data_IF_221896099388
#
_entry.id   IF_221896099388
#
_cell.length_a   1.000
_cell.length_b   1.000
_cell.length_c   1.000
_cell.angle_alpha   90.00
_cell.angle_beta   90.00
_cell.angle_gamma   90.00
#
_symmetry.space_group_name_H-M   'P 1'
#
loop_
_entity.id
_entity.type
_entity.pdbx_description
1 polymer ?
#
# COMPACT_ATOMS: atom_id res chain seq x y z
N UNK A 1 -1.79 -0.35 -8.64
CA UNK A 1 -1.47 0.42 -7.57
C UNK A 1 -2.83 1.73 -8.04
N UNK A 2 -2.89 2.87 -7.03
CA UNK A 2 -3.42 3.82 -7.36
C UNK A 2 -2.84 5.33 -7.20
N UNK A 3 -2.92 6.36 -7.50
CA UNK A 3 -2.44 7.68 -7.18
C UNK A 3 -3.31 8.30 -6.89
N UNK A 4 -3.30 8.53 -5.16
CA UNK A 4 -4.22 9.68 -4.55
C UNK A 4 -3.58 10.75 -4.69
N UNK A 5 -2.82 11.63 -4.87
CA UNK A 5 -1.99 12.50 -4.72
C UNK A 5 -0.72 12.50 -4.33
N UNK A 6 -1.32 12.19 -2.42
CA UNK A 6 -0.12 13.03 -1.64
C UNK A 6 0.72 11.13 -1.54
N UNK A 7 0.05 10.22 -1.44
CA UNK A 7 0.20 8.50 -1.01
C UNK A 7 -0.37 7.89 -2.11
N UNK A 8 0.49 6.11 -2.46
CA UNK A 8 -0.24 5.45 -3.32
C UNK A 8 -1.80 4.89 -2.26
N UNK A 9 -2.78 4.39 -2.99
CA UNK A 9 -3.93 3.54 -2.75
C UNK A 9 -3.11 1.99 -3.28
N UNK A 10 -3.23 0.92 -2.85
CA UNK A 10 -3.03 -0.60 -3.12
C UNK A 10 -4.29 -1.13 -2.63
N UNK A 11 -4.41 -1.26 -3.89
CA UNK A 11 -6.06 -2.78 -4.06
C UNK A 11 -5.84 -3.92 -4.13
N UNK A 12 -6.67 -4.86 -3.96
CA UNK A 12 -6.81 -6.35 -4.55
C UNK A 12 -6.91 -6.30 -5.76
N UNK A 13 -6.15 -6.94 -6.58
CA UNK A 13 -6.08 -7.36 -7.65
C UNK A 13 -5.38 -7.96 -9.15
N UNK A 14 -5.24 -8.23 -9.83
CA UNK A 14 -4.55 -8.55 -10.74
C UNK A 14 -2.80 -7.34 -10.93
N UNK A 15 -1.77 -7.79 -10.82
CA UNK A 15 -1.00 -6.81 -11.07
C UNK A 15 0.67 -7.27 -9.85
N UNK A 16 1.76 -6.77 -10.26
CA UNK A 16 2.85 -6.45 -9.12
C UNK A 16 2.91 -5.16 -8.74
N UNK A 17 3.21 -5.22 -7.46
CA UNK A 17 3.83 -4.00 -6.74
C UNK A 17 5.59 -4.24 -6.10
N UNK A 18 5.86 -3.09 -6.44
CA UNK A 18 7.14 -3.03 -6.30
C UNK A 18 7.31 -2.22 -4.70
N UNK A 19 7.99 -2.57 -3.64
CA UNK A 19 8.26 -1.98 -2.30
C UNK A 19 9.32 -2.79 -1.75
N UNK A 20 9.52 -2.11 -0.60
CA UNK A 20 10.49 -2.47 0.80
C UNK A 20 9.90 -3.26 1.71
N UNK A 21 10.37 -4.14 2.40
CA UNK A 21 9.80 -4.82 3.48
C UNK A 21 10.58 -4.85 4.39
N UNK A 22 10.08 -4.02 5.35
CA UNK A 22 10.87 -3.87 6.66
C UNK A 22 10.60 -4.40 8.16
N UNK A 23 11.78 -5.01 9.10
CA UNK A 23 11.35 -5.43 9.55
C UNK A 23 11.39 -4.88 10.97
N UNK A 24 9.85 -4.55 11.22
CA UNK A 24 9.70 -3.80 12.95
C UNK A 24 9.46 -4.46 14.16
N UNK A 25 9.31 -4.16 14.98
CA UNK A 25 8.89 -4.12 16.40
C UNK A 25 7.17 -4.41 16.15
N UNK A 26 6.64 -4.64 17.26
CA UNK A 26 5.41 -4.54 17.06
C UNK A 26 5.09 -3.41 18.15
N UNK A 27 6.04 -2.75 18.75
CA UNK A 27 5.60 -1.39 19.36
C UNK A 27 5.27 -0.67 18.32
N UNK A 28 6.46 -0.48 17.01
CA UNK A 28 6.25 0.56 16.33
C UNK A 28 5.12 0.27 15.24
N UNK A 29 4.93 -1.15 14.88
CA UNK A 29 3.54 -1.87 14.59
C UNK A 29 2.25 -0.74 14.83
N UNK A 30 2.36 -0.61 16.30
CA UNK A 30 1.13 -0.49 17.27
C UNK A 30 1.39 1.25 16.64
N UNK A 31 2.01 2.00 16.88
CA UNK A 31 2.16 3.65 16.69
C UNK A 31 1.98 3.50 15.56
N UNK A 32 2.01 3.24 14.24
CA UNK A 32 1.56 3.27 12.84
C UNK A 32 0.35 3.26 12.91
N UNK A 33 -0.40 2.38 13.20
CA UNK A 33 -1.87 1.41 12.96
C UNK A 33 -2.30 2.80 13.71
N UNK A 34 -1.79 3.17 15.52
CA UNK A 34 -2.91 4.13 16.01
C UNK A 34 -2.35 5.96 15.18
N UNK A 35 -1.51 6.20 14.43
CA UNK A 35 -1.40 7.24 13.73
C UNK A 35 -2.53 7.37 12.40
N UNK A 36 -2.48 5.89 11.68
CA UNK A 36 -3.92 5.48 10.74
C UNK A 36 -4.81 5.04 10.84
N UNK A 37 -5.14 5.28 12.26
CA UNK A 37 -6.81 4.75 12.93
C UNK A 37 -7.74 5.61 12.62
N UNK A 38 -7.45 7.00 12.57
CA UNK A 38 -8.03 7.63 12.16
C UNK A 38 -8.54 7.92 10.90
N UNK A 39 -8.12 7.31 10.30
CA UNK A 39 -8.51 7.78 8.78
C UNK A 39 -9.95 6.62 8.77
N UNK A 40 -9.39 5.05 9.17
CA UNK A 40 -10.39 3.93 8.37
C UNK A 40 -10.10 3.82 7.04
N UNK A 41 -9.41 4.31 6.48
CA UNK A 41 -9.26 4.45 4.92
C UNK A 41 -8.29 3.00 4.53
N UNK A 42 -7.69 2.39 5.26
CA UNK A 42 -6.91 1.41 5.24
C UNK A 42 -7.21 0.04 5.69
N UNK A 43 -7.01 -0.94 5.20
CA UNK A 43 -7.48 -2.03 6.06
C UNK A 43 -6.04 -2.97 5.67
N UNK A 44 -5.50 -3.93 7.39
CA UNK A 44 -4.30 -4.37 6.97
C UNK A 44 -4.69 -5.61 6.86
N UNK A 45 -3.44 -6.50 6.09
CA UNK A 45 -3.97 -7.68 5.66
C UNK A 45 -1.83 -8.21 5.76
N UNK A 46 -2.39 -9.63 5.87
CA UNK A 46 -1.18 -10.34 6.06
C UNK A 46 -1.10 -11.45 5.13
N UNK A 47 0.58 -10.81 3.84
CA UNK A 47 0.90 -11.05 2.88
C UNK A 47 1.95 -12.28 2.86
N UNK A 48 1.83 -13.09 1.71
CA UNK A 48 3.28 -13.65 2.08
C UNK A 48 4.38 -12.89 0.84
N UNK A 49 5.58 -12.78 1.41
CA UNK A 49 6.69 -12.18 0.55
C UNK A 49 7.68 -13.16 0.38
N UNK A 50 8.87 -13.45 -0.25
CA UNK A 50 10.22 -14.17 -0.57
C UNK A 50 10.39 -14.07 0.79
N UNK A 51 10.89 -13.43 1.78
CA UNK A 51 11.29 -12.65 2.94
C UNK A 51 10.56 -12.79 4.17
N UNK A 52 9.32 -13.67 4.28
CA UNK A 52 8.48 -13.93 5.08
C UNK A 52 6.93 -13.41 5.13
N UNK A 53 6.16 -14.07 6.05
CA UNK A 53 4.62 -12.83 6.23
C UNK A 53 5.35 -11.49 6.41
N UNK A 54 4.59 -10.33 5.66
CA UNK A 54 4.88 -9.38 5.58
C UNK A 54 3.32 -8.55 5.82
N UNK A 55 2.64 -6.87 6.78
CA UNK A 55 1.76 -6.58 6.98
C UNK A 55 1.97 -5.71 5.92
N UNK A 56 0.50 -5.10 4.80
CA UNK A 56 0.58 -4.61 3.81
C UNK A 56 -0.53 -3.59 4.30
N UNK A 57 -0.74 -2.45 3.79
CA UNK A 57 -2.18 -1.45 4.23
C UNK A 57 -2.66 -2.02 2.28
N UNK A 58 -3.96 -1.84 2.65
CA UNK A 58 -4.70 -1.98 1.49
C UNK A 58 -5.61 -1.07 1.79
N UNK A 59 -5.99 -0.05 0.45
CA UNK A 59 -7.07 0.92 0.76
C UNK A 59 -8.98 0.54 0.28
N UNK A 60 -9.27 0.47 1.42
CA UNK A 60 -10.67 0.27 1.28
C UNK A 60 -11.92 0.91 0.31
N UNK A 61 -11.64 2.26 0.27
CA UNK A 61 -12.86 3.14 -0.54
C UNK A 61 -12.35 2.55 -2.00
N UNK A 62 -13.13 3.01 -2.81
CA UNK A 62 -13.23 3.19 -4.50
C UNK A 62 -12.30 4.13 -5.02
N UNK A 63 -11.35 2.93 -5.82
CA UNK A 63 -10.64 3.72 -6.45
C UNK A 63 -11.04 4.19 -8.29
N UNK A 64 -12.33 4.19 -8.25
CA UNK A 64 -12.94 4.82 -9.21
C UNK A 64 -12.66 6.33 -9.82
N UNK A 65 -12.26 6.50 -10.81
CA UNK A 65 -11.85 8.05 -11.12
C UNK A 65 -10.27 8.15 -11.03
N UNK A 66 -9.93 7.42 -9.85
CA UNK A 66 -8.41 7.79 -9.74
C UNK A 66 -7.04 7.45 -10.57
N UNK A 67 -5.89 7.96 -10.94
CA UNK A 67 -4.60 7.36 -11.94
C UNK A 67 -4.39 6.06 -11.55
N UNK A 68 -4.59 4.90 -12.42
CA UNK A 68 -3.65 3.58 -12.34
C UNK A 68 -2.45 3.94 -12.81
N UNK A 69 -1.47 3.66 -11.75
CA UNK A 69 -0.35 3.20 -12.02
C UNK A 69 0.73 1.71 -12.46
N UNK A 70 0.39 1.62 -13.66
CA UNK A 70 0.70 -0.18 -14.49
C UNK A 70 1.26 -0.49 -13.80
N UNK A 71 2.91 -0.24 -13.22
CA UNK A 71 4.17 -0.25 -13.16
C UNK A 71 4.17 -0.85 -11.83
N UNK A 72 3.29 -0.45 -11.20
CA UNK A 72 3.18 -0.91 -9.90
C UNK A 72 4.03 -0.35 -8.75
N UNK A 73 5.04 0.59 -9.47
CA UNK A 73 6.56 1.39 -9.06
C UNK A 73 5.97 2.74 -8.59
N UNK A 74 5.60 3.54 -7.19
CA UNK A 74 5.34 4.37 -6.82
C UNK A 74 6.45 5.48 -7.17
N UNK A 75 7.49 5.43 -7.52
CA UNK A 75 8.98 6.20 -8.03
C UNK A 75 8.35 6.35 -9.66
N UNK A 76 8.10 5.59 -10.12
CA UNK A 76 7.64 5.66 -11.45
C UNK A 76 6.04 5.94 -11.74
N UNK A 77 5.64 6.54 -10.91
CA UNK A 77 3.88 7.31 -10.97
C UNK A 77 3.64 8.55 -11.71
N UNK A 78 5.09 8.85 -12.51
CA UNK A 78 5.03 10.05 -13.31
C UNK A 78 5.62 9.34 -14.82
N UNK A 79 5.97 8.36 -15.25
CA UNK A 79 6.29 7.75 -16.27
C UNK A 79 5.07 7.31 -16.96
N UNK A 80 5.09 8.39 -17.75
CA UNK A 80 3.63 8.53 -18.59
C UNK A 80 4.65 7.30 -19.72
N UNK A 81 3.54 6.06 -19.88
CA UNK A 81 3.87 5.51 -21.28
C UNK A 81 4.33 5.88 -22.93
#
# INVERSE_FOLDING_TARGET
MYNLGHYPAVVPGDGKIYGEVYRISSSILAELDALKRDGHEYRRELIGTPLGNAWIYLYKHSVAGLPLIPSGDWLQREEEP
#
